data_IF_711947410117
#
_entry.id   IF_711947410117
#
_cell.length_a   1.000
_cell.length_b   1.000
_cell.length_c   1.000
_cell.angle_alpha   90.00
_cell.angle_beta   90.00
_cell.angle_gamma   90.00
#
_symmetry.space_group_name_H-M   'P 1'
#
loop_
_entity.id
_entity.type
_entity.pdbx_description
1 polymer ?
#
# COMPACT_ATOMS: atom_id res chain seq x y z
N UNK A 1 -27.41 -14.01 36.07
CA UNK A 1 -26.69 -13.16 36.52
C UNK A 1 -25.10 -13.21 36.34
N UNK A 2 -24.26 -11.91 35.84
CA UNK A 2 -22.92 -11.74 35.78
C UNK A 2 -22.91 -10.73 36.71
N UNK A 3 -22.29 -11.11 38.01
CA UNK A 3 -22.29 -10.13 38.97
C UNK A 3 -20.79 -10.00 39.24
N UNK A 4 -19.78 -10.94 38.57
CA UNK A 4 -18.01 -11.08 38.33
C UNK A 4 -17.73 -11.42 37.07
N UNK A 5 -17.44 -10.19 36.67
CA UNK A 5 -16.74 -10.44 34.96
C UNK A 5 -15.29 -10.42 35.00
N UNK A 6 -14.35 -11.37 34.50
CA UNK A 6 -13.08 -11.42 34.48
C UNK A 6 -12.99 -11.44 33.02
N UNK A 7 -12.52 -10.16 32.36
CA UNK A 7 -11.85 -10.23 30.82
C UNK A 7 -10.36 -10.35 30.07
N UNK A 8 -10.35 -10.72 29.26
CA UNK A 8 -9.22 -10.49 28.72
C UNK A 8 -9.32 -9.97 27.14
N UNK A 9 -8.01 -9.31 27.03
CA UNK A 9 -8.25 -9.20 25.08
C UNK A 9 -8.25 -10.08 24.22
N UNK A 10 -9.00 -10.10 23.16
CA UNK A 10 -9.04 -11.10 22.21
C UNK A 10 -9.11 -10.77 20.94
N UNK A 11 -8.48 -11.14 19.93
CA UNK A 11 -8.26 -10.49 18.32
C UNK A 11 -10.17 -10.61 17.99
N UNK A 12 -10.02 -9.97 16.92
CA UNK A 12 -11.77 -9.97 16.71
C UNK A 12 -11.37 -11.53 15.49
N UNK A 13 -12.83 -12.02 14.55
CA UNK A 13 -12.70 -12.85 13.74
C UNK A 13 -11.73 -12.44 12.56
N UNK A 14 -11.58 -13.49 12.02
CA UNK A 14 -10.77 -12.76 10.36
C UNK A 14 -11.32 -12.48 9.17
N UNK A 15 -12.82 -12.35 9.48
CA UNK A 15 -13.39 -11.68 8.55
C UNK A 15 -13.62 -10.12 8.55
N UNK A 16 -13.58 -10.09 9.86
CA UNK A 16 -13.70 -8.47 10.36
C UNK A 16 -12.25 -7.94 9.57
N UNK A 17 -11.38 -8.15 9.77
CA UNK A 17 -10.06 -8.17 9.54
C UNK A 17 -10.14 -7.66 7.77
N UNK A 18 -10.26 -9.11 7.36
CA UNK A 18 -10.62 -8.92 5.92
C UNK A 18 -11.67 -7.76 5.31
N UNK A 19 -12.70 -7.71 5.99
CA UNK A 19 -13.69 -6.13 5.71
C UNK A 19 -13.30 -4.89 5.89
N UNK A 20 -12.42 -5.04 6.85
CA UNK A 20 -11.54 -3.75 7.13
C UNK A 20 -10.43 -3.27 5.73
N UNK A 21 -9.95 -4.17 5.88
CA UNK A 21 -8.79 -4.16 4.34
C UNK A 21 -9.23 -3.97 3.03
N UNK A 22 -10.65 -4.50 2.67
CA UNK A 22 -11.38 -4.45 1.62
C UNK A 22 -11.23 -3.47 1.34
N UNK A 23 -12.64 -2.36 2.23
CA UNK A 23 -12.55 -1.34 2.51
C UNK A 23 -11.77 0.06 2.19
N UNK A 24 -10.47 -0.75 2.99
CA UNK A 24 -8.91 0.24 2.50
C UNK A 24 -8.65 0.14 1.10
N UNK A 25 -8.79 -0.85 0.35
CA UNK A 25 -8.14 -1.44 -0.80
C UNK A 25 -9.18 -0.34 -1.88
N UNK A 26 -10.17 -0.13 -1.82
CA UNK A 26 -11.32 0.35 -2.21
C UNK A 26 -11.03 1.80 -2.35
N UNK A 27 -10.61 2.05 -1.23
CA UNK A 27 -9.53 3.84 -1.07
C UNK A 27 -8.79 4.00 -1.40
N UNK A 28 -8.16 2.77 -1.68
CA UNK A 28 -6.26 2.99 -1.97
C UNK A 28 -5.60 4.65 -2.27
N UNK A 29 -4.81 4.78 -2.05
CA UNK A 29 -4.87 6.46 -3.08
C UNK A 29 -3.59 5.89 -3.41
N UNK A 30 -3.56 6.65 -4.96
CA UNK A 30 -2.82 6.34 -6.11
C UNK A 30 -1.41 7.52 -5.73
N UNK A 31 -0.20 7.03 -5.97
CA UNK A 31 0.79 7.99 -5.63
C UNK A 31 2.08 8.02 -6.63
N UNK A 32 2.46 9.02 -6.91
CA UNK A 32 3.99 9.03 -7.75
C UNK A 32 4.87 9.52 -6.48
N UNK A 33 6.29 8.70 -6.87
CA UNK A 33 7.37 8.83 -6.32
C UNK A 33 7.67 10.47 -6.96
N UNK A 34 7.90 11.18 -5.86
CA UNK A 34 8.51 12.33 -5.26
C UNK A 34 9.94 12.30 -5.70
N UNK A 35 10.14 12.18 -6.85
CA UNK A 35 11.95 12.52 -7.24
C UNK A 35 12.35 14.02 -7.09
N UNK A 36 12.08 14.65 -5.65
CA UNK A 36 12.80 15.61 -5.08
C UNK A 36 14.45 15.37 -5.09
N UNK A 37 15.29 14.71 -5.62
CA UNK A 37 16.46 14.92 -6.06
C UNK A 37 17.19 16.31 -5.44
N UNK A 38 17.62 15.93 -4.19
CA UNK A 38 18.64 16.75 -3.91
C UNK A 38 19.18 17.76 -4.04
N UNK A 39 18.23 19.20 -4.91
CA UNK A 39 19.34 19.82 -5.53
C UNK A 39 20.41 20.79 -4.23
N UNK A 40 21.43 19.86 -3.87
CA UNK A 40 22.57 20.12 -3.58
C UNK A 40 22.92 21.60 -4.59
N UNK A 41 22.32 22.45 -4.48
CA UNK A 41 22.67 23.50 -5.18
C UNK A 41 24.17 23.71 -4.51
N UNK A 42 25.08 23.14 -5.04
CA UNK A 42 26.63 23.61 -4.82
C UNK A 42 27.01 24.62 -5.51
N UNK A 43 26.46 26.05 -5.35
CA UNK A 43 27.03 27.16 -5.29
C UNK A 43 28.50 27.21 -4.46
N UNK A 44 29.60 26.90 -4.65
CA UNK A 44 30.76 27.30 -4.23
C UNK A 44 31.72 27.66 -5.23
N UNK A 45 31.62 28.65 -6.02
CA UNK A 45 32.82 29.07 -6.85
C UNK A 45 34.37 28.54 -6.00
N UNK A 46 35.29 28.25 -7.24
CA UNK A 46 36.61 28.34 -7.06
C UNK A 46 37.46 29.56 -6.19
N UNK A 47 38.08 28.88 -5.56
CA UNK A 47 39.28 29.69 -5.19
C UNK A 47 40.66 28.74 -4.46
N UNK A 48 41.65 28.86 -5.58
CA UNK A 48 42.61 28.15 -4.65
C UNK A 48 43.28 28.57 -3.46
N UNK A 49 43.40 28.40 -2.69
CA UNK A 49 44.40 29.17 -1.86
C UNK A 49 44.84 27.64 -0.41
N UNK A 50 45.32 27.29 0.03
CA UNK A 50 46.18 26.45 0.79
C UNK A 50 46.34 27.36 2.11
N UNK A 51 46.10 27.27 2.92
CA UNK A 51 46.61 27.62 4.40
C UNK A 51 47.20 26.67 5.55
N UNK A 52 48.65 26.76 5.75
CA UNK A 52 49.43 25.67 6.22
C UNK A 52 49.10 25.66 7.81
N UNK A 53 49.22 24.75 8.59
CA UNK A 53 49.51 24.59 9.70
C UNK A 53 48.53 24.29 11.00
N UNK A 54 49.11 23.71 12.09
CA UNK A 54 48.83 22.35 12.56
C UNK A 54 47.88 21.87 13.40
N UNK A 55 47.16 21.10 14.00
CA UNK A 55 46.44 20.64 15.26
C UNK A 55 46.75 20.45 16.57
N UNK A 56 46.03 21.56 17.04
CA UNK A 56 46.22 21.06 18.58
C UNK A 56 44.84 20.28 19.07
N UNK A 57 45.34 19.62 19.93
CA UNK A 57 44.36 18.32 20.31
C UNK A 57 43.49 19.54 21.93
N UNK A 58 41.99 19.16 21.48
CA UNK A 58 41.12 19.48 22.15
C UNK A 58 40.38 17.86 22.81
N UNK A 59 40.61 17.53 23.99
CA UNK A 59 40.51 16.41 24.51
C UNK A 59 38.42 16.16 24.27
N UNK A 60 37.85 15.27 23.31
CA UNK A 60 36.76 14.87 23.07
C UNK A 60 36.73 13.64 24.55
N UNK A 61 35.77 14.41 25.34
CA UNK A 61 35.38 14.02 26.11
C UNK A 61 33.95 12.95 25.81
N UNK A 62 34.21 11.35 26.23
CA UNK A 62 33.53 10.11 25.83
C UNK A 62 31.90 10.24 26.77
N UNK A 63 30.91 11.29 25.87
CA UNK A 63 29.64 11.43 26.31
C UNK A 63 29.03 10.09 25.20
N UNK A 64 28.60 8.92 25.97
CA UNK A 64 28.22 7.96 25.38
C UNK A 64 26.39 8.54 24.68
N UNK A 65 25.67 9.27 25.42
CA UNK A 65 24.39 9.68 25.75
C UNK A 65 24.05 11.03 25.00
N UNK A 66 24.71 11.23 24.16
CA UNK A 66 23.70 12.93 23.54
C UNK A 66 23.40 12.81 22.04
N UNK A 67 23.87 11.75 21.27
CA UNK A 67 23.72 12.11 19.94
C UNK A 67 23.06 11.13 19.14
N UNK A 68 22.21 9.94 19.62
CA UNK A 68 21.68 8.73 18.93
C UNK A 68 20.40 9.08 18.72
N UNK A 69 19.71 10.52 18.69
CA UNK A 69 17.92 10.59 19.08
C UNK A 69 17.90 11.46 17.64
N UNK A 70 18.77 11.69 16.16
CA UNK A 70 18.27 11.86 15.09
C UNK A 70 18.50 11.96 13.93
N UNK A 71 18.95 10.00 13.96
CA UNK A 71 19.42 9.14 12.38
C UNK A 71 18.74 8.33 12.24
N UNK A 72 17.42 8.36 12.22
CA UNK A 72 16.63 7.73 11.34
C UNK A 72 15.37 8.57 10.35
N UNK A 73 16.34 9.33 10.08
CA UNK A 73 15.79 10.01 8.28
C UNK A 73 15.96 8.80 7.33
N UNK A 74 14.87 8.81 7.15
CA UNK A 74 14.00 7.52 6.18
C UNK A 74 15.14 7.21 4.74
N UNK A 75 16.16 6.02 5.18
CA UNK A 75 17.10 5.98 4.24
C UNK A 75 16.90 6.37 2.69
N UNK A 76 15.64 6.20 2.44
CA UNK A 76 15.24 5.80 1.39
C UNK A 76 14.39 7.02 0.81
N UNK A 77 14.99 8.34 0.45
CA UNK A 77 14.75 9.85 0.10
C UNK A 77 13.26 9.88 -0.73
N UNK A 78 12.71 9.11 -0.75
CA UNK A 78 11.35 9.20 -1.79
C UNK A 78 10.23 9.30 -0.62
N UNK A 79 9.85 10.74 -1.15
CA UNK A 79 8.39 11.06 -0.54
C UNK A 79 7.27 10.58 -1.39
N UNK A 80 6.82 10.05 -0.75
CA UNK A 80 4.95 9.59 -1.56
C UNK A 80 3.80 10.55 -1.52
N UNK A 81 3.93 10.98 -2.69
CA UNK A 81 2.91 12.25 -2.96
C UNK A 81 1.75 11.57 -3.42
N UNK A 82 0.78 12.41 -3.44
CA UNK A 82 -0.75 11.63 -4.13
C UNK A 82 -0.49 12.01 -5.49
N UNK A 83 -0.70 11.41 -6.15
CA UNK A 83 -1.03 11.55 -7.64
C UNK A 83 -1.54 12.98 -8.36
N UNK A 84 -2.51 12.93 -7.79
CA UNK A 84 -3.84 14.11 -7.47
C UNK A 84 -3.23 14.61 -6.57
N UNK A 85 -3.07 16.38 -6.26
CA UNK A 85 -2.80 17.11 -5.23
C UNK A 85 -4.17 17.54 -4.49
N UNK A 86 -5.40 17.57 -5.10
CA UNK A 86 -6.51 17.25 -4.34
C UNK A 86 -6.86 16.46 -3.51
N UNK A 87 -6.34 15.41 -3.52
CA UNK A 87 -6.53 14.05 -3.03
C UNK A 87 -5.94 14.40 -1.71
N UNK A 88 -6.48 14.01 -0.19
CA UNK A 88 -6.06 13.97 0.75
C UNK A 88 -4.57 12.83 0.93
N UNK A 89 -3.76 13.50 1.66
CA UNK A 89 -2.28 12.12 1.92
C UNK A 89 -3.19 11.14 2.73
N UNK A 90 -2.32 10.27 2.07
CA UNK A 90 -3.07 8.98 2.76
C UNK A 90 -2.05 8.81 3.96
N UNK A 91 -2.66 8.50 5.54
CA UNK A 91 -2.32 8.04 6.49
C UNK A 91 -1.48 6.71 6.99
N UNK A 92 -1.02 6.70 7.83
CA UNK A 92 -0.25 5.41 8.55
C UNK A 92 -1.12 4.32 8.36
N UNK A 93 -2.22 4.06 7.99
CA UNK A 93 -2.97 2.78 7.54
C UNK A 93 -4.10 2.60 6.97
N UNK A 94 -3.80 3.44 5.76
CA UNK A 94 -4.17 3.50 4.38
C UNK A 94 -3.20 2.59 3.09
N UNK A 95 -3.86 1.98 2.66
CA UNK A 95 -3.35 1.10 1.41
C UNK A 95 -2.96 2.34 0.10
N UNK A 96 -1.54 2.39 -0.27
CA UNK A 96 -1.19 3.05 -1.31
C UNK A 96 -0.69 2.12 -2.47
N UNK A 97 -0.61 2.58 -3.62
CA UNK A 97 -0.24 2.03 -4.94
C UNK A 97 0.07 2.97 -6.11
N UNK A 98 1.29 2.53 -6.44
CA UNK A 98 1.76 3.13 -7.40
C UNK A 98 1.72 3.23 -9.05
N UNK A 99 0.97 1.94 -9.53
CA UNK A 99 0.95 1.45 -11.12
C UNK A 99 -0.20 0.87 -10.90
N UNK A 100 -0.98 1.68 -12.25
CA UNK A 100 -2.55 0.94 -12.27
C UNK A 100 -2.64 -0.81 -12.56
N UNK A 101 -3.29 -0.94 -12.28
CA UNK A 101 -3.68 -2.57 -12.06
C UNK A 101 -4.15 -2.83 -13.22
N UNK A 102 -3.41 -4.07 -14.22
CA UNK A 102 -4.21 -4.33 -15.21
C UNK A 102 -5.31 -5.06 -15.41
N UNK A 103 -5.57 -4.98 -16.86
CA UNK A 103 -6.97 -5.55 -17.15
C UNK A 103 -7.03 -7.43 -16.74
N UNK A 104 -8.33 -7.81 -16.27
CA UNK A 104 -7.85 -9.22 -15.58
C UNK A 104 -8.86 -10.07 -16.15
N UNK A 105 -9.48 -9.42 -17.23
CA UNK A 105 -10.56 -10.08 -18.29
C UNK A 105 -9.76 -11.45 -19.11
N UNK A 106 -9.00 -11.20 -19.70
CA UNK A 106 -8.05 -11.72 -20.82
C UNK A 106 -6.79 -12.50 -20.08
N UNK A 107 -6.70 -14.11 -20.32
CA UNK A 107 -5.36 -14.44 -20.24
C UNK A 107 -4.32 -13.71 -20.46
N UNK A 108 -3.36 -13.60 -19.90
CA UNK A 108 -2.10 -13.22 -19.97
C UNK A 108 -1.13 -13.64 -18.54
N UNK A 109 -0.74 -14.93 -19.54
CA UNK A 109 0.54 -16.26 -18.76
C UNK A 109 2.01 -15.25 -18.06
N UNK A 110 2.24 -13.96 -18.97
CA UNK A 110 3.37 -12.79 -18.27
C UNK A 110 3.07 -12.18 -17.31
N UNK A 111 2.05 -12.10 -16.81
CA UNK A 111 1.53 -11.17 -15.69
C UNK A 111 0.87 -12.23 -14.51
N UNK A 112 0.84 -13.57 -14.95
CA UNK A 112 0.00 -14.11 -14.21
C UNK A 112 -1.54 -14.47 -14.05
N UNK A 113 -2.28 -13.93 -15.02
CA UNK A 113 -3.52 -13.19 -15.19
C UNK A 113 -4.48 -14.74 -16.04
N UNK A 114 -5.37 -15.20 -15.29
CA UNK A 114 -5.78 -16.56 -15.76
C UNK A 114 -6.82 -16.08 -16.47
N UNK A 115 -7.38 -14.63 -16.38
CA UNK A 115 -8.64 -14.05 -17.15
C UNK A 115 -9.82 -14.27 -16.43
N UNK A 116 -11.08 -14.04 -16.90
CA UNK A 116 -12.29 -14.48 -16.35
C UNK A 116 -13.14 -15.30 -16.90
N UNK A 117 -12.69 -16.10 -18.41
CA UNK A 117 -13.64 -17.27 -18.71
C UNK A 117 -13.86 -18.32 -17.90
N UNK A 118 -14.98 -19.37 -17.76
CA UNK A 118 -15.53 -20.15 -17.15
C UNK A 118 -15.71 -19.43 -15.65
N UNK A 119 -15.77 -18.32 -15.41
CA UNK A 119 -16.03 -18.08 -13.94
C UNK A 119 -17.79 -18.21 -13.43
N UNK A 120 -18.23 -18.40 -12.47
CA UNK A 120 -19.44 -18.32 -11.65
C UNK A 120 -19.85 -16.25 -11.87
N UNK A 121 -20.81 -16.13 -12.78
CA UNK A 121 -21.42 -14.44 -12.12
C UNK A 121 -22.49 -14.85 -11.71
N UNK A 122 -23.41 -13.66 -11.05
CA UNK A 122 -24.54 -13.38 -10.63
C UNK A 122 -25.24 -12.88 -11.96
N UNK A 123 -26.33 -12.97 -12.35
CA UNK A 123 -27.27 -12.10 -13.26
C UNK A 123 -28.18 -11.32 -12.06
N UNK A 124 -28.36 -11.29 -11.39
CA UNK A 124 -28.89 -10.16 -10.65
C UNK A 124 -27.79 -9.32 -9.84
N UNK A 125 -26.67 -9.08 -9.82
CA UNK A 125 -25.72 -8.53 -9.20
C UNK A 125 -25.42 -7.06 -10.31
N UNK A 126 -25.13 -6.27 -9.73
CA UNK A 126 -25.07 -4.28 -10.62
C UNK A 126 -23.21 -4.94 -10.26
N UNK A 127 -22.84 -5.56 -8.81
CA UNK A 127 -21.26 -5.57 -8.60
C UNK A 127 -20.94 -6.16 -9.31
N UNK A 128 -19.22 -6.20 -8.75
CA UNK A 128 -18.05 -6.87 -9.84
C UNK A 128 -18.18 -8.36 -9.43
N UNK A 129 -19.26 -9.28 -8.62
CA UNK A 129 -19.62 -10.67 -8.96
C UNK A 129 -20.79 -10.78 -10.38
N UNK A 130 -21.44 -9.27 -11.03
CA UNK A 130 -22.46 -8.96 -11.68
C UNK A 130 -21.96 -9.83 -12.95
N UNK A 131 -22.72 -10.53 -14.06
CA UNK A 131 -22.29 -10.78 -15.23
C UNK A 131 -21.88 -10.25 -16.18
N UNK A 132 -22.21 -8.58 -15.89
CA UNK A 132 -21.59 -7.90 -17.04
C UNK A 132 -20.44 -7.52 -16.38
N UNK A 133 -19.80 -7.30 -15.17
CA UNK A 133 -18.58 -7.29 -14.95
C UNK A 133 -17.55 -8.58 -15.04
N UNK A 134 -17.70 -9.27 -14.69
CA UNK A 134 -17.31 -10.59 -14.43
C UNK A 134 -17.35 -11.03 -16.19
N UNK A 135 -17.94 -10.99 -16.80
CA UNK A 135 -18.16 -11.64 -18.25
C UNK A 135 -17.35 -10.35 -19.12
N UNK A 136 -17.30 -9.14 -18.79
CA UNK A 136 -16.24 -8.06 -19.05
C UNK A 136 -17.29 -7.91 -20.27
N UNK A 137 -18.88 -7.66 -20.71
CA UNK A 137 -19.43 -7.46 -21.17
C UNK A 137 -19.72 -8.41 -22.80
N UNK A 138 -18.81 -9.77 -22.51
CA UNK A 138 -18.90 -10.99 -23.53
C UNK A 138 -20.41 -11.57 -23.73
N UNK A 139 -20.93 -11.80 -22.36
CA UNK A 139 -22.14 -12.61 -22.62
C UNK A 139 -22.01 -13.14 -21.32
N UNK A 140 -22.83 -14.37 -21.38
CA UNK A 140 -22.66 -15.17 -20.27
C UNK A 140 -23.81 -16.75 -20.58
N UNK A 141 -23.09 -17.71 -20.18
CA UNK A 141 -24.56 -19.09 -20.44
C UNK A 141 -25.09 -19.45 -18.95
N UNK A 142 -26.47 -19.69 -19.32
CA UNK A 142 -26.66 -19.96 -18.20
C UNK A 142 -27.14 -21.30 -17.61
N UNK A 143 -26.62 -22.12 -16.93
CA UNK A 143 -26.88 -23.45 -16.85
C UNK A 143 -27.46 -24.20 -15.90
N UNK A 144 -28.53 -24.77 -15.57
CA UNK A 144 -29.50 -25.13 -14.62
C UNK A 144 -28.52 -26.66 -13.95
N UNK A 145 -28.11 -26.70 -12.70
CA UNK A 145 -27.56 -27.77 -12.16
C UNK A 145 -28.27 -28.34 -10.75
N UNK A 146 -28.56 -29.19 -10.65
CA UNK A 146 -29.05 -30.09 -9.57
C UNK A 146 -27.77 -30.33 -8.45
N UNK A 147 -28.40 -29.18 -7.43
CA UNK A 147 -27.28 -29.80 -6.12
C UNK A 147 -27.57 -30.20 -5.17
N UNK A 148 -27.05 -31.23 -4.83
CA UNK A 148 -27.23 -32.23 -3.17
C UNK A 148 -26.91 -31.24 -2.51
N UNK A 149 -28.13 -30.99 -1.59
CA UNK A 149 -27.50 -30.48 -0.09
C UNK A 149 -27.92 -31.43 1.14
N UNK A 150 -27.51 -30.74 2.41
CA UNK A 150 -28.37 -31.80 3.72
C UNK A 150 -29.58 -30.74 3.73
N UNK A 151 -31.15 -32.04 3.34
CA UNK A 151 -31.79 -31.21 3.88
C UNK A 151 -32.53 -31.82 4.96
N UNK A 152 -33.49 -31.48 5.84
CA UNK A 152 -34.15 -31.74 6.83
C UNK A 152 -34.72 -33.34 7.10
#
# INVERSE_FOLDING_TARGET
SCTIKTCWMRLPPFRVIGDLLKDRFDGASHIASSNSGHHRNNNNAHSNRPPKSPKTNTVQGNSIHSKRENRRKHKYGFQLKPFNPEHKAPGVKDLVYYEMSPGFCEKNTKLGIQGTHGRLCNTSSMGVDGCDIMCCGRGFRTQEVVVVERCN
#
